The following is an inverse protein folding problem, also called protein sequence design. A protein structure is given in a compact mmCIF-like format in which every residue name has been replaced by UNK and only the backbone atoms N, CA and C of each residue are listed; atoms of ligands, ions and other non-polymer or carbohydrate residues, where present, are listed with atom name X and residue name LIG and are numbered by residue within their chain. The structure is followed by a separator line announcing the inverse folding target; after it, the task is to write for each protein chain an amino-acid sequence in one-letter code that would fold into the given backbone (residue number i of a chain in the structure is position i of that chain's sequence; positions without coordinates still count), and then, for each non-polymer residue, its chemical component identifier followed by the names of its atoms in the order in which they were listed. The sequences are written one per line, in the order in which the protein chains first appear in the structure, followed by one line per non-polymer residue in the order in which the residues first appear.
data_IF_312964467603
#
_entry.id   IF_312964467603
#
_cell.length_a   1.000
_cell.length_b   1.000
_cell.length_c   1.000
_cell.angle_alpha   90.00
_cell.angle_beta   90.00
_cell.angle_gamma   90.00
#
_symmetry.space_group_name_H-M   'P 1'
#
loop_
_entity.id
_entity.type
_entity.pdbx_description
1 polymer ?
#
# COMPACT_ATOMS: atom_id res chain seq x y z
N UNK A 1 15.93 0.18 22.45
CA UNK A 1 15.09 -1.15 23.43
C UNK A 1 15.52 -2.24 22.75
N UNK A 2 15.37 -3.48 23.44
CA UNK A 2 16.10 -4.66 22.96
C UNK A 2 15.10 -5.68 23.39
N UNK A 3 14.27 -6.89 21.90
CA UNK A 3 13.66 -7.75 23.12
C UNK A 3 13.97 -9.27 22.71
N UNK A 4 13.70 -10.46 23.00
CA UNK A 4 14.16 -11.58 22.64
C UNK A 4 12.72 -12.16 22.21
N UNK A 5 12.18 -12.03 21.02
CA UNK A 5 11.28 -12.65 20.45
C UNK A 5 11.29 -14.20 20.09
N UNK A 6 11.00 -15.05 21.42
CA UNK A 6 11.21 -16.39 21.07
C UNK A 6 12.76 -16.84 20.55
N UNK A 7 13.45 -17.51 19.81
CA UNK A 7 14.86 -16.93 19.40
C UNK A 7 15.20 -15.93 18.38
N UNK A 8 14.82 -15.21 18.42
CA UNK A 8 15.01 -13.84 17.63
C UNK A 8 15.28 -12.79 18.33
N UNK A 9 16.10 -12.03 18.08
CA UNK A 9 16.57 -10.79 18.64
C UNK A 9 15.54 -9.87 17.81
N UNK A 10 15.12 -8.60 18.82
CA UNK A 10 14.33 -7.18 17.89
C UNK A 10 14.89 -6.21 18.52
N UNK A 11 15.02 -5.34 17.82
CA UNK A 11 15.14 -4.05 18.35
C UNK A 11 14.45 -2.78 17.60
N UNK A 12 13.86 -2.32 19.05
CA UNK A 12 12.44 -1.21 18.95
C UNK A 12 12.98 0.16 18.54
N UNK A 13 12.98 0.75 17.95
CA UNK A 13 13.41 2.36 17.40
C UNK A 13 12.27 2.85 17.85
N UNK A 14 12.02 3.39 18.88
CA UNK A 14 10.77 4.26 19.83
C UNK A 14 11.41 5.94 20.17
N UNK A 15 12.47 6.35 19.41
CA UNK A 15 12.49 7.84 19.54
C UNK A 15 12.96 8.27 18.31
N UNK A 16 12.29 9.52 18.00
CA UNK A 16 12.73 10.22 16.69
C UNK A 16 14.51 10.15 16.47
N UNK A 17 15.28 10.21 17.33
CA UNK A 17 16.37 9.74 17.23
C UNK A 17 17.40 8.40 16.78
N UNK A 18 16.15 7.43 17.08
CA UNK A 18 16.85 5.76 16.62
C UNK A 18 15.76 6.01 15.59
N UNK A 19 14.76 6.67 15.20
CA UNK A 19 14.19 6.16 13.84
C UNK A 19 14.89 6.88 12.73
N UNK A 20 15.58 7.99 13.39
CA UNK A 20 16.17 9.01 11.66
C UNK A 20 17.49 7.83 11.86
N UNK A 21 18.68 7.67 12.65
CA UNK A 21 19.27 6.76 12.14
C UNK A 21 18.97 5.35 11.71
N UNK A 22 18.13 4.27 12.01
CA UNK A 22 17.92 3.26 11.41
C UNK A 22 17.06 3.47 9.86
N UNK A 23 16.71 4.54 9.35
CA UNK A 23 15.24 4.81 8.62
C UNK A 23 16.20 5.89 7.71
N UNK A 24 17.53 6.58 8.16
CA UNK A 24 17.68 7.56 7.42
C UNK A 24 19.15 8.00 7.57
N UNK A 25 19.80 7.66 8.35
CA UNK A 25 21.53 7.35 8.29
C UNK A 25 22.56 6.44 7.98
N UNK A 26 21.71 5.02 8.21
CA UNK A 26 21.65 3.80 7.34
C UNK A 26 21.05 3.07 7.40
N UNK A 27 20.05 4.20 6.27
CA UNK A 27 18.99 3.31 5.72
C UNK A 27 19.54 1.90 4.66
N UNK A 28 20.44 2.38 4.14
CA UNK A 28 21.07 1.07 3.24
C UNK A 28 21.37 0.13 4.07
N UNK A 29 22.09 0.55 5.11
CA UNK A 29 22.41 -1.24 6.15
C UNK A 29 20.89 -1.89 6.39
N UNK A 30 19.86 -1.33 6.59
CA UNK A 30 18.61 -1.81 7.51
C UNK A 30 17.76 -2.02 6.31
N UNK A 31 17.58 -1.82 5.23
CA UNK A 31 16.85 -1.83 3.62
C UNK A 31 15.91 -3.32 3.62
N UNK A 32 16.85 -4.30 3.77
CA UNK A 32 16.44 -5.34 3.93
C UNK A 32 15.53 -5.93 4.67
N UNK A 33 14.67 -6.74 4.25
CA UNK A 33 13.44 -7.60 5.70
C UNK A 33 13.94 -8.91 6.22
N UNK A 34 13.31 -8.83 7.50
CA UNK A 34 14.03 -10.06 8.27
C UNK A 34 13.32 -11.85 6.88
N UNK A 35 14.00 -12.22 7.18
CA UNK A 35 13.30 -13.59 6.42
C UNK A 35 12.12 -14.10 6.96
N UNK A 36 10.64 -14.03 6.71
CA UNK A 36 9.67 -14.35 6.63
C UNK A 36 9.17 -15.71 6.26
N UNK A 37 8.78 -16.73 6.97
CA UNK A 37 8.32 -17.76 6.19
C UNK A 37 7.40 -17.92 5.45
N UNK A 38 6.45 -17.17 5.83
CA UNK A 38 5.04 -16.96 4.94
C UNK A 38 4.78 -15.89 4.09
N UNK A 39 6.31 -15.23 4.14
CA UNK A 39 6.58 -14.14 2.93
C UNK A 39 6.76 -14.93 1.64
N UNK A 40 7.79 -16.22 1.77
CA UNK A 40 8.37 -17.02 0.81
C UNK A 40 7.13 -17.37 0.16
N UNK A 41 5.99 -17.82 0.40
CA UNK A 41 5.00 -18.56 0.23
C UNK A 41 3.86 -17.29 -0.66
N UNK A 42 3.68 -16.62 -0.21
CA UNK A 42 2.31 -15.13 -0.79
C UNK A 42 3.21 -14.41 -1.55
N UNK A 43 4.44 -14.57 -1.99
CA UNK A 43 5.09 -13.76 -2.27
C UNK A 43 6.44 -14.08 -3.68
N UNK A 44 5.87 -15.42 -4.17
CA UNK A 44 6.47 -16.12 -4.99
C UNK A 44 8.68 -16.34 -4.32
N UNK A 45 8.66 -16.32 -3.31
CA UNK A 45 9.68 -16.44 -3.19
C UNK A 45 10.56 -15.14 -2.73
N UNK A 46 10.04 -14.34 -1.80
CA UNK A 46 10.33 -13.04 -1.85
C UNK A 46 10.50 -12.03 -2.75
N UNK A 47 9.86 -12.25 -4.36
CA UNK A 47 10.95 -11.23 -5.65
C UNK A 47 9.21 -10.64 -5.68
N UNK A 48 8.65 -10.12 -4.59
CA UNK A 48 7.74 -8.68 -4.82
C UNK A 48 8.56 -7.31 -4.17
N UNK A 49 8.14 -6.70 -4.37
CA UNK A 49 8.33 -5.18 -4.38
C UNK A 49 8.67 -4.65 -2.33
N UNK A 50 7.62 -5.53 -1.61
CA UNK A 50 7.91 -5.49 -0.22
C UNK A 50 8.80 -6.39 0.50
N UNK A 51 9.27 -7.72 0.28
CA UNK A 51 10.15 -8.62 0.65
C UNK A 51 11.27 -8.41 0.42
N UNK A 52 11.23 -8.01 -1.06
CA UNK A 52 12.95 -8.56 -1.77
C UNK A 52 13.93 -7.32 -1.04
N UNK A 53 15.02 -8.24 -1.02
CA UNK A 53 15.91 -7.75 -0.83
C UNK A 53 16.40 -6.28 -1.65
N UNK A 54 17.16 -5.31 -0.87
CA UNK A 54 17.95 -3.97 -1.07
C UNK A 54 18.50 -4.73 -2.79
N UNK A 55 18.20 -3.94 -3.45
CA UNK A 55 19.61 -4.24 -4.72
C UNK A 55 19.08 -3.66 -6.16
N UNK A 56 19.63 -3.96 -6.95
CA UNK A 56 18.65 -3.11 -8.55
C UNK A 56 17.62 -3.70 -8.57
N UNK A 57 17.51 -4.84 -8.56
CA UNK A 57 16.17 -5.33 -8.80
C UNK A 57 14.84 -4.15 -8.04
N UNK A 58 15.09 -4.06 -6.45
CA UNK A 58 14.33 -3.67 -5.53
C UNK A 58 14.05 -2.12 -5.99
N UNK A 59 15.30 -1.69 -6.37
CA UNK A 59 15.47 -0.23 -6.86
C UNK A 59 14.67 0.46 -7.71
N UNK A 60 14.49 -0.54 -8.89
CA UNK A 60 14.05 -0.87 -10.30
C UNK A 60 12.66 -0.43 -10.00
N UNK A 61 11.86 -1.55 -9.63
CA UNK A 61 10.45 -1.75 -8.71
C UNK A 61 10.04 -0.74 -7.95
N UNK A 62 10.74 -0.18 -7.32
CA UNK A 62 10.64 1.32 -6.39
C UNK A 62 10.02 2.16 -7.34
N UNK A 63 11.02 2.46 -8.10
CA UNK A 63 11.00 3.76 -9.00
C UNK A 63 9.95 3.52 -9.75
N UNK A 64 9.59 2.19 -10.81
CA UNK A 64 8.19 1.74 -11.46
C UNK A 64 7.19 2.02 -10.36
N UNK A 65 7.34 1.90 -9.09
CA UNK A 65 5.82 1.95 -8.44
C UNK A 65 5.73 3.67 -7.95
N UNK A 66 6.52 4.48 -7.31
CA UNK A 66 6.77 5.49 -7.77
C UNK A 66 5.62 6.56 -8.73
N UNK A 67 6.49 5.66 -10.11
CA UNK A 67 6.33 6.81 -11.16
C UNK A 67 4.83 6.22 -11.63
N UNK A 68 4.27 5.35 -11.88
CA UNK A 68 3.14 4.82 -12.16
C UNK A 68 1.90 4.05 -11.46
N UNK A 69 2.29 3.94 -10.32
CA UNK A 69 1.41 3.11 -9.10
C UNK A 69 1.04 4.04 -8.12
N UNK A 70 1.86 4.99 -7.68
CA UNK A 70 1.51 6.41 -6.77
C UNK A 70 1.33 7.14 -7.41
N UNK A 71 1.18 7.47 -8.89
CA UNK A 71 1.17 9.02 -9.15
C UNK A 71 -0.13 9.58 -8.79
N UNK A 72 -0.66 10.96 -8.87
CA UNK A 72 -1.30 11.52 -8.42
C UNK A 72 -2.73 11.70 -9.42
N UNK A 73 -2.81 10.62 -10.42
CA UNK A 73 -3.32 11.16 -11.23
C UNK A 73 -5.12 10.17 -11.09
N UNK A 74 -4.35 8.93 -11.30
CA UNK A 74 -5.70 8.23 -11.05
C UNK A 74 -6.49 8.43 -9.44
N UNK A 75 -5.26 8.52 -8.64
CA UNK A 75 -5.79 9.30 -6.95
C UNK A 75 -6.76 9.87 -7.02
N UNK A 76 -6.41 11.43 -7.85
CA UNK A 76 -7.51 12.40 -8.07
C UNK A 76 -8.53 12.04 -8.33
N UNK A 77 -8.81 11.26 -9.97
CA UNK A 77 -9.87 11.04 -10.37
C UNK A 77 -10.95 9.97 -9.61
N UNK A 78 -10.46 8.97 -8.78
CA UNK A 78 -10.98 8.26 -8.13
C UNK A 78 -11.63 8.93 -6.63
N UNK A 79 -10.68 9.99 -5.85
CA UNK A 79 -10.91 10.74 -5.01
C UNK A 79 -12.45 11.02 -5.69
N UNK A 80 -12.39 12.23 -6.84
CA UNK A 80 -13.57 12.37 -7.06
C UNK A 80 -14.64 11.93 -7.38
N UNK A 81 -14.82 10.64 -7.58
CA UNK A 81 -15.58 9.59 -8.20
C UNK A 81 -15.84 8.95 -6.13
N UNK A 82 -15.17 8.90 -5.30
CA UNK A 82 -15.98 8.73 -4.12
C UNK A 82 -16.53 10.14 -4.02
N UNK A 83 -16.12 10.94 -3.72
CA UNK A 83 -16.62 12.30 -3.25
C UNK A 83 -18.33 12.35 -4.05
N UNK A 84 -18.26 12.17 -5.24
CA UNK A 84 -19.65 12.24 -5.45
C UNK A 84 -20.57 10.83 -5.35
N UNK A 85 -19.77 9.84 -4.96
CA UNK A 85 -21.07 8.74 -4.83
C UNK A 85 -21.82 9.27 -3.17
N UNK A 86 -20.72 9.59 -2.41
CA UNK A 86 -21.07 10.16 -1.00
C UNK A 86 -21.88 11.00 -1.38
N UNK A 87 -21.87 12.27 -1.90
CA UNK A 87 -22.98 13.37 -2.14
C UNK A 87 -24.11 12.80 -2.63
N UNK A 88 -24.71 11.81 -3.54
CA UNK A 88 -25.49 11.18 -4.29
C UNK A 88 -26.06 10.42 -2.62
N UNK A 89 -25.16 9.79 -2.27
CA UNK A 89 -25.81 9.06 -0.81
C UNK A 89 -26.40 10.31 0.50
N UNK A 90 -25.78 11.31 0.39
CA UNK A 90 -26.35 12.31 1.27
C UNK A 90 -27.67 12.99 0.72
N UNK A 91 -27.25 13.31 -0.43
CA UNK A 91 -29.27 13.51 -0.89
C UNK A 91 -30.20 12.99 -0.87
N UNK A 92 -29.74 11.52 -0.93
CA UNK A 92 -30.71 10.61 -1.14
C UNK A 92 -31.22 10.20 0.77
N UNK A 93 -30.60 10.78 1.63
CA UNK A 93 -30.80 10.92 2.87
C UNK A 93 -29.98 9.59 3.40
N UNK A 94 -28.90 8.72 2.47
CA UNK A 94 -28.86 7.61 2.96
C UNK A 94 -27.35 7.50 3.60
N UNK A 95 -27.52 6.79 4.90
CA UNK A 95 -26.29 6.64 5.60
C UNK A 95 -25.10 6.25 4.61
N UNK A 96 -23.65 6.74 4.93
CA UNK A 96 -22.45 6.05 4.22
C UNK A 96 -21.49 5.62 5.38
N UNK A 97 -20.94 3.99 5.00
CA UNK A 97 -20.18 3.26 5.70
C UNK A 97 -18.33 3.77 5.27
N UNK A 98 -18.09 4.71 5.75
CA UNK A 98 -16.70 5.23 5.33
C UNK A 98 -15.59 3.90 5.16
N UNK A 99 -15.25 3.39 6.03
CA UNK A 99 -14.57 2.08 5.34
C UNK A 99 -14.81 1.16 4.11
N UNK A 100 -16.37 0.83 3.98
CA UNK A 100 -16.46 0.38 2.66
C UNK A 100 -16.36 1.24 1.47
N UNK A 101 -16.56 2.73 1.41
CA UNK A 101 -16.31 3.57 -0.01
C UNK A 101 -15.03 3.14 -0.10
N UNK A 102 -14.03 3.95 1.10
CA UNK A 102 -12.46 3.73 0.73
C UNK A 102 -11.75 2.63 0.54
N UNK A 103 -12.39 1.28 0.61
CA UNK A 103 -11.95 0.20 0.24
C UNK A 103 -12.41 -0.13 -1.11
N UNK A 104 -13.46 0.21 -1.87
CA UNK A 104 -13.77 0.22 -3.34
C UNK A 104 -12.78 1.60 -3.89
N UNK A 105 -12.66 2.71 -3.59
CA UNK A 105 -11.96 3.33 -4.01
C UNK A 105 -10.16 2.87 -4.09
N UNK A 106 -9.77 2.59 -3.14
CA UNK A 106 -8.88 1.91 -3.33
C UNK A 106 -8.43 0.96 -4.35
N UNK A 107 -9.19 0.01 -4.18
CA UNK A 107 -9.08 -1.27 -5.12
C UNK A 107 -9.40 -0.66 -6.65
N UNK A 108 -10.45 0.51 -6.66
CA UNK A 108 -10.36 0.52 -8.11
C UNK A 108 -9.22 1.66 -8.41
N UNK A 109 -8.91 2.43 -7.81
CA UNK A 109 -7.40 3.08 -7.77
C UNK A 109 -6.08 2.02 -8.33
N UNK A 110 -6.09 0.58 -7.49
CA UNK A 110 -5.45 -0.30 -7.92
C UNK A 110 -5.76 -1.03 -9.19
N UNK A 111 -6.78 -1.55 -9.47
CA UNK A 111 -7.30 -2.07 -11.07
C UNK A 111 -7.57 -1.44 -11.88
N UNK A 112 -7.53 0.59 -12.10
CA UNK A 112 -6.86 1.23 -12.92
C UNK A 112 -5.31 1.52 -13.32
N UNK A 113 -4.36 1.68 -12.31
CA UNK A 113 -2.97 1.17 -12.29
C UNK A 113 -2.78 -0.05 -12.93
N UNK A 114 -3.35 -1.16 -12.39
CA UNK A 114 -2.68 -2.71 -13.01
C UNK A 114 -3.39 -3.10 -14.25
N UNK A 115 -4.47 -2.68 -14.53
CA UNK A 115 -5.52 -3.57 -16.06
C UNK A 115 -5.74 -2.34 -16.55
N UNK A 116 -5.97 -1.41 -16.24
CA UNK A 116 -7.03 -0.04 -16.86
C UNK A 116 -8.26 -0.05 -16.52
N UNK A 117 -9.00 -0.75 -15.61
CA UNK A 117 -10.53 -1.30 -15.03
C UNK A 117 -10.83 -0.61 -13.77
N UNK A 118 -11.91 -0.39 -13.65
CA UNK A 118 -12.33 -0.11 -12.28
C UNK A 118 -13.18 -1.20 -11.75
N UNK A 119 -13.22 -1.25 -10.79
CA UNK A 119 -13.57 -3.15 -9.93
C UNK A 119 -14.88 -2.90 -9.27
N UNK A 120 -15.06 -1.44 -8.78
CA UNK A 120 -16.11 -1.06 -7.74
C UNK A 120 -16.54 -0.09 -8.78
N UNK A 121 -18.11 0.06 -8.53
CA UNK A 121 -18.94 0.84 -8.99
C UNK A 121 -19.22 2.39 -7.83
N UNK A 122 -19.61 3.30 -8.21
CA UNK A 122 -20.00 4.01 -6.62
C UNK A 122 -21.24 3.77 -5.90
N UNK A 123 -21.68 2.88 -5.59
CA UNK A 123 -22.37 2.17 -4.78
C UNK A 123 -22.04 0.90 -4.78
N UNK A 124 -20.43 0.42 -4.78
CA UNK A 124 -19.92 -0.71 -4.30
C UNK A 124 -20.35 -2.13 -4.88
N UNK A 125 -20.63 -2.12 -6.03
CA UNK A 125 -20.99 -3.10 -6.66
C UNK A 125 -20.29 -3.62 -8.15
N UNK A 126 -19.96 -4.81 -8.36
CA UNK A 126 -19.19 -4.65 -9.38
C UNK A 126 -19.21 -3.76 -10.67
N UNK A 127 -17.90 -3.28 -11.00
CA UNK A 127 -17.93 -2.01 -11.80
C UNK A 127 -18.02 -3.12 -13.58
N UNK A 128 -19.02 -3.00 -14.15
CA UNK A 128 -19.16 -3.51 -15.80
C UNK A 128 -18.23 -3.14 -16.63
N UNK A 129 -17.31 -2.14 -16.25
CA UNK A 129 -16.83 -1.54 -17.27
C UNK A 129 -15.32 -1.41 -17.30
#
# INVERSE_FOLDING_TARGET
MYLKMGTTGVVVASSLGAARTFLKALDAKYANRPAVASAADITYGCQNMVFANYGPKWKLMRKLASVHLLGARVRRDEAGHLLRGVAEAAAAGRPVVVPEVLVCALANIVGQITVSKRVFDAQGDESNR
#
